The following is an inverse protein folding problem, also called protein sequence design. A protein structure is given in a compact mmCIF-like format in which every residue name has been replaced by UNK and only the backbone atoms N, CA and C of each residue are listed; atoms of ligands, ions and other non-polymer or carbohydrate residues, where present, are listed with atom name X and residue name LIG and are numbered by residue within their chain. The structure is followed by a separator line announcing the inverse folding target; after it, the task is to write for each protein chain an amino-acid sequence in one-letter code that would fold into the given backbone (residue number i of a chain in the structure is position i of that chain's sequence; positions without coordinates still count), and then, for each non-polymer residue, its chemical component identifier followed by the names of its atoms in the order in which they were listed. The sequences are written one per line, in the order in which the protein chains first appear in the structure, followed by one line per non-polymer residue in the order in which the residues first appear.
data_IF_811548450175
#
_entry.id   IF_811548450175
#
_cell.length_a   1.000
_cell.length_b   1.000
_cell.length_c   1.000
_cell.angle_alpha   90.00
_cell.angle_beta   90.00
_cell.angle_gamma   90.00
#
_symmetry.space_group_name_H-M   'P 1'
#
loop_
_entity.id
_entity.type
_entity.pdbx_description
1 polymer ?
#
# COMPACT_ATOMS: atom_id res chain seq x y z
N UNK A 1 -34.43 11.11 56.52
CA UNK A 1 -33.97 10.31 55.55
C UNK A 1 -34.16 10.93 54.03
N UNK A 2 -33.35 10.79 53.23
CA UNK A 2 -33.31 10.57 51.78
C UNK A 2 -32.20 11.98 51.46
N UNK A 3 -30.75 11.57 51.11
CA UNK A 3 -29.52 12.43 50.46
C UNK A 3 -30.28 11.96 48.99
N UNK A 4 -29.84 12.37 48.37
CA UNK A 4 -29.67 12.38 46.28
C UNK A 4 -30.81 12.96 45.48
N UNK A 5 -30.51 14.11 44.77
CA UNK A 5 -29.11 14.17 43.88
C UNK A 5 -28.76 15.42 43.52
N UNK A 6 -27.84 15.78 43.81
CA UNK A 6 -27.08 17.51 43.41
C UNK A 6 -25.74 17.04 42.39
N UNK A 7 -25.66 16.08 41.71
CA UNK A 7 -25.24 15.35 40.60
C UNK A 7 -25.37 14.88 39.55
N UNK A 8 -25.93 15.72 38.33
CA UNK A 8 -26.36 15.44 37.34
C UNK A 8 -25.91 16.34 36.23
N UNK A 9 -25.02 16.97 36.60
CA UNK A 9 -24.63 18.30 35.59
C UNK A 9 -22.91 18.16 35.46
N UNK A 10 -22.50 17.45 35.09
CA UNK A 10 -20.96 17.13 34.56
C UNK A 10 -20.66 15.81 34.00
N UNK A 11 -22.00 15.58 32.99
CA UNK A 11 -21.20 14.21 32.02
C UNK A 11 -21.74 14.49 30.25
N UNK A 12 -21.50 16.07 29.94
CA UNK A 12 -21.75 15.98 28.76
C UNK A 12 -20.38 17.27 28.49
N UNK A 13 -19.28 16.68 28.28
CA UNK A 13 -18.67 17.00 27.24
C UNK A 13 -17.10 16.10 27.76
N UNK A 14 -17.40 14.92 26.44
CA UNK A 14 -16.29 14.65 25.67
C UNK A 14 -16.51 13.40 24.65
N UNK A 15 -17.31 14.08 23.99
CA UNK A 15 -17.22 13.46 22.49
C UNK A 15 -16.09 14.65 21.44
N UNK A 16 -15.06 13.88 21.69
CA UNK A 16 -13.74 14.33 20.93
C UNK A 16 -13.11 13.46 20.08
N UNK A 17 -13.32 13.37 19.10
CA UNK A 17 -12.55 13.26 17.98
C UNK A 17 -11.48 11.66 18.09
N UNK A 18 -11.73 10.41 18.17
CA UNK A 18 -11.06 9.38 18.07
C UNK A 18 -11.40 9.10 16.49
N UNK A 19 -10.98 10.11 15.21
CA UNK A 19 -11.05 9.41 14.14
C UNK A 19 -9.90 8.53 14.28
N UNK A 20 -9.87 7.61 14.78
CA UNK A 20 -9.07 6.52 14.74
C UNK A 20 -8.77 6.61 13.38
N UNK A 21 -7.47 6.78 12.67
CA UNK A 21 -6.85 6.54 11.43
C UNK A 21 -7.28 5.08 10.68
N UNK A 22 -8.14 4.89 10.10
CA UNK A 22 -8.10 3.66 9.67
C UNK A 22 -7.11 3.50 8.96
N UNK A 23 -6.46 2.36 8.75
CA UNK A 23 -5.34 2.11 7.71
C UNK A 23 -5.75 1.94 6.01
N UNK A 24 -5.43 3.56 5.62
CA UNK A 24 -5.89 3.70 4.30
C UNK A 24 -5.49 1.82 3.88
N UNK A 25 -6.71 1.60 2.97
CA UNK A 25 -6.60 0.30 2.29
C UNK A 25 -5.12 0.68 0.99
N UNK A 26 -4.28 0.26 1.19
CA UNK A 26 -3.11 0.31 0.54
C UNK A 26 -3.82 0.43 -1.15
N UNK A 27 -4.04 1.24 -1.78
CA UNK A 27 -4.53 1.82 -3.58
C UNK A 27 -3.17 0.84 -4.07
N UNK A 28 -3.90 -0.16 -4.99
CA UNK A 28 -2.85 -0.72 -5.90
C UNK A 28 -2.47 0.89 -6.59
N UNK A 29 -0.88 0.82 -6.77
CA UNK A 29 -0.03 1.32 -7.45
C UNK A 29 -0.76 1.27 -9.16
N UNK A 30 -0.47 2.69 -9.54
CA UNK A 30 -1.24 3.43 -10.83
C UNK A 30 0.04 3.23 -11.83
N UNK A 31 -0.69 3.35 -12.90
CA UNK A 31 0.36 3.37 -13.72
C UNK A 31 1.11 4.94 -13.89
N UNK A 32 2.57 5.18 -14.11
CA UNK A 32 3.12 5.70 -13.79
C UNK A 32 4.07 6.19 -12.45
N UNK A 33 3.19 5.44 -11.08
CA UNK A 33 3.88 5.07 -9.75
C UNK A 33 5.25 4.56 -10.18
N UNK A 34 5.90 5.34 -9.22
CA UNK A 34 7.31 4.25 -8.64
C UNK A 34 7.28 4.12 -7.18
N UNK A 35 7.15 2.60 -7.35
CA UNK A 35 7.17 2.10 -6.06
C UNK A 35 8.39 1.21 -5.41
N UNK A 36 8.71 1.07 -4.19
CA UNK A 36 9.83 -0.08 -3.77
C UNK A 36 9.08 -1.69 -4.04
N UNK A 37 10.10 -2.64 -4.01
CA UNK A 37 9.80 -3.83 -3.72
C UNK A 37 9.65 -4.31 -2.73
N UNK A 38 8.87 -5.31 -2.06
CA UNK A 38 8.93 -5.02 -0.35
C UNK A 38 9.76 -6.55 -0.29
N UNK A 39 10.34 -7.42 -1.06
CA UNK A 39 10.95 -8.51 -1.13
C UNK A 39 11.68 -8.59 -2.13
N UNK A 40 12.43 -9.83 -2.31
CA UNK A 40 12.83 -10.36 -3.76
C UNK A 40 12.19 -10.55 -4.37
N UNK A 41 12.07 -10.53 -5.43
CA UNK A 41 11.03 -10.34 -6.67
C UNK A 41 11.88 -11.03 -8.31
N UNK A 42 11.22 -11.01 -8.92
CA UNK A 42 11.24 -11.58 -9.98
C UNK A 42 10.68 -11.18 -11.84
N UNK A 43 11.45 -10.14 -12.44
CA UNK A 43 10.76 -9.73 -13.50
C UNK A 43 11.26 -10.38 -14.50
N UNK A 44 9.29 -10.83 -14.89
CA UNK A 44 9.53 -11.55 -16.52
C UNK A 44 9.78 -10.86 -18.00
N UNK A 45 10.73 -10.74 -18.44
CA UNK A 45 10.91 -9.89 -19.47
C UNK A 45 9.93 -10.59 -20.86
N UNK A 46 10.25 -11.47 -20.75
CA UNK A 46 9.44 -12.77 -21.51
C UNK A 46 9.40 -14.23 -21.10
N UNK A 47 8.89 -15.27 -22.12
CA UNK A 47 8.79 -16.21 -21.45
C UNK A 47 9.48 -17.03 -20.54
N UNK A 48 11.31 -16.91 -20.98
CA UNK A 48 11.97 -17.82 -20.73
C UNK A 48 12.87 -16.96 -20.37
N UNK A 49 13.32 -15.65 -20.53
CA UNK A 49 13.81 -14.76 -19.63
C UNK A 49 13.55 -14.02 -18.65
N UNK A 50 14.04 -14.09 -17.27
CA UNK A 50 13.74 -13.92 -16.23
C UNK A 50 14.83 -13.12 -15.46
N UNK A 51 14.68 -11.19 -14.89
CA UNK A 51 15.64 -10.71 -14.02
C UNK A 51 15.50 -10.64 -12.87
N UNK A 52 16.32 -10.96 -12.07
CA UNK A 52 16.39 -10.75 -10.63
C UNK A 52 16.00 -9.12 -9.81
N UNK A 53 14.99 -8.90 -9.17
CA UNK A 53 15.07 -7.27 -8.51
C UNK A 53 15.40 -7.97 -7.38
N UNK A 54 15.90 -7.22 -6.64
CA UNK A 54 16.27 -7.05 -4.81
C UNK A 54 15.33 -6.52 -4.29
N UNK A 55 14.93 -6.89 -3.30
CA UNK A 55 13.88 -6.19 -2.01
C UNK A 55 14.39 -4.68 -1.68
N UNK A 56 13.58 -3.98 -1.73
CA UNK A 56 14.03 -2.58 -1.67
C UNK A 56 13.83 -1.63 -3.00
N UNK A 57 14.14 -2.60 -4.09
CA UNK A 57 14.78 -1.64 -5.24
C UNK A 57 13.50 -0.52 -6.06
N UNK A 58 13.18 0.39 -6.66
CA UNK A 58 12.38 0.83 -6.98
C UNK A 58 12.09 0.33 -8.51
N UNK A 59 10.99 0.18 -8.64
CA UNK A 59 9.82 -0.13 -9.94
C UNK A 59 9.11 1.08 -10.14
N UNK A 60 9.05 1.40 -11.55
CA UNK A 60 8.12 1.81 -11.97
C UNK A 60 6.88 1.53 -12.67
N UNK A 61 5.73 1.76 -12.65
CA UNK A 61 4.76 0.77 -12.93
C UNK A 61 4.27 1.33 -14.08
N UNK A 62 4.37 0.84 -15.23
CA UNK A 62 3.77 1.32 -16.52
C UNK A 62 2.10 0.62 -17.10
N UNK A 63 1.72 -0.56 -16.76
CA UNK A 63 0.85 -0.65 -16.87
C UNK A 63 0.22 -1.83 -15.83
N UNK A 64 -1.22 -2.16 -16.04
CA UNK A 64 -1.57 -3.85 -15.36
C UNK A 64 -1.71 -4.59 -16.16
N UNK A 65 -1.30 -5.60 -15.80
CA UNK A 65 -1.19 -7.17 -16.49
C UNK A 65 -1.70 -8.05 -16.01
N UNK A 66 -2.99 -8.09 -16.17
CA UNK A 66 -3.96 -8.49 -15.32
C UNK A 66 -4.38 -8.47 -13.99
N UNK A 67 -5.00 -9.65 -13.05
CA UNK A 67 -5.18 -9.46 -12.03
C UNK A 67 -4.08 -9.36 -11.04
N UNK A 68 -3.01 -9.88 -11.04
CA UNK A 68 -1.98 -10.36 -10.38
C UNK A 68 -0.19 -9.53 -10.79
N UNK A 69 -0.32 -9.12 -11.69
CA UNK A 69 0.98 -8.18 -11.88
C UNK A 69 0.71 -7.05 -12.95
N UNK A 70 2.18 -6.38 -12.64
CA UNK A 70 2.30 -5.32 -13.21
C UNK A 70 2.95 -5.48 -14.31
N UNK A 71 2.73 -4.45 -15.55
CA UNK A 71 4.01 -3.92 -16.29
C UNK A 71 4.68 -3.54 -15.87
N UNK A 72 6.00 -3.19 -15.57
CA UNK A 72 7.01 -2.70 -14.75
C UNK A 72 8.15 -2.11 -15.60
N UNK A 73 9.06 -1.22 -15.24
CA UNK A 73 10.18 -0.97 -15.61
C UNK A 73 11.23 -0.96 -14.09
N UNK A 74 12.26 -1.83 -14.20
CA UNK A 74 13.23 -2.21 -13.61
C UNK A 74 14.65 -1.46 -14.08
N UNK A 75 15.70 -0.54 -13.64
CA UNK A 75 17.13 -0.77 -14.32
C UNK A 75 16.96 -0.46 -15.82
N UNK A 76 16.04 0.07 -16.71
CA UNK A 76 16.14 0.28 -17.97
C UNK A 76 14.99 -1.20 -18.73
N UNK A 77 15.26 -2.20 -17.91
CA UNK A 77 14.46 -3.18 -18.43
C UNK A 77 13.23 -3.22 -18.25
N UNK A 78 12.12 -4.06 -19.04
CA UNK A 78 10.45 -4.05 -19.28
C UNK A 78 10.25 -5.14 -19.12
N UNK A 79 9.40 -5.25 -18.28
CA UNK A 79 8.93 -7.04 -17.99
C UNK A 79 7.57 -6.74 -16.58
N UNK A 80 7.36 -7.89 -16.50
CA UNK A 80 5.89 -8.31 -15.56
C UNK A 80 6.46 -8.17 -14.61
N UNK A 81 5.89 -8.18 -13.31
CA UNK A 81 6.23 -8.77 -11.58
C UNK A 81 4.70 -8.88 -10.88
N UNK A 82 5.05 -9.33 -10.23
CA UNK A 82 3.89 -9.66 -9.62
C UNK A 82 3.61 -8.92 -8.49
N UNK A 83 2.42 -7.99 -8.76
CA UNK A 83 1.54 -6.90 -7.66
C UNK A 83 1.92 -7.08 -6.38
N UNK A 84 1.90 -8.55 -5.75
CA UNK A 84 2.16 -8.72 -4.34
C UNK A 84 3.64 -8.41 -3.72
N UNK A 85 4.50 -8.18 -4.75
CA UNK A 85 5.85 -8.10 -4.14
C UNK A 85 6.20 -6.46 -4.42
N UNK A 86 5.27 -5.75 -4.68
CA UNK A 86 5.67 -4.22 -4.59
C UNK A 86 4.92 -3.39 -3.34
N UNK A 87 5.73 -2.51 -2.39
CA UNK A 87 5.20 -2.09 -1.63
C UNK A 87 4.25 -0.91 -1.85
N UNK A 88 2.95 -1.45 -1.61
CA UNK A 88 2.22 0.01 -2.40
C UNK A 88 2.33 1.26 -1.51
N UNK A 89 2.41 0.98 -0.33
CA UNK A 89 2.59 2.02 0.76
C UNK A 89 3.77 3.16 0.10
N UNK A 90 4.35 2.70 -0.34
CA UNK A 90 6.09 3.39 -1.07
C UNK A 90 5.70 4.13 -2.14
N UNK A 91 4.46 3.76 -3.04
CA UNK A 91 4.25 4.21 -4.53
C UNK A 91 3.88 6.20 -4.27
N UNK A 92 4.39 6.61 -5.30
CA UNK A 92 4.18 8.03 -5.56
C UNK A 92 4.58 8.46 -6.85
#
# INVERSE_FOLDING_TARGET
MRKLLRSAAIAASVAAVAAAAAPAASEAASPGDLCLTNQFSVLYLDANTLYTVAAGTWVRILDYRGTYHYLARVDGLVGQIERVRIDQASCH
#
